data_IF_708415645926
#
_entry.id   IF_708415645926
#
_cell.length_a   1.000
_cell.length_b   1.000
_cell.length_c   1.000
_cell.angle_alpha   90.00
_cell.angle_beta   90.00
_cell.angle_gamma   90.00
#
_symmetry.space_group_name_H-M   'P 1'
#
loop_
_entity.id
_entity.type
_entity.pdbx_description
1 polymer ?
#
# COMPACT_ATOMS: atom_id res chain seq x y z
N UNK A 1 4.92 -2.86 31.32
CA UNK A 1 4.36 -3.57 30.12
C UNK A 1 3.91 -4.75 29.61
N UNK A 2 3.14 -5.33 30.50
CA UNK A 2 2.93 -6.62 30.55
C UNK A 2 1.15 -7.42 30.48
N UNK A 3 1.27 -7.83 29.42
CA UNK A 3 -0.10 -8.38 29.35
C UNK A 3 -0.69 -8.08 27.76
N UNK A 4 -0.07 -7.39 26.58
CA UNK A 4 -0.39 -7.17 25.42
C UNK A 4 -0.76 -8.92 25.44
N UNK A 5 -2.35 -8.90 25.36
CA UNK A 5 -2.88 -9.94 25.18
C UNK A 5 -2.48 -10.74 23.40
N UNK A 6 -2.02 -12.12 23.39
CA UNK A 6 -1.75 -12.54 22.17
C UNK A 6 -3.09 -12.78 21.69
N UNK A 7 -3.56 -11.62 20.72
CA UNK A 7 -5.27 -11.62 19.88
C UNK A 7 -4.22 -12.64 18.96
N UNK A 8 -4.85 -13.95 18.86
CA UNK A 8 -4.78 -15.04 17.63
C UNK A 8 -4.75 -14.51 16.70
N UNK A 9 -4.29 -14.96 15.85
CA UNK A 9 -4.13 -14.98 14.01
C UNK A 9 -5.85 -15.12 13.73
N UNK A 10 -6.01 -13.80 12.87
CA UNK A 10 -7.40 -13.72 12.73
C UNK A 10 -8.57 -15.14 12.21
N UNK A 11 -9.60 -15.30 12.29
CA UNK A 11 -10.19 -16.10 11.34
C UNK A 11 -9.84 -16.44 10.39
N UNK A 12 -10.38 -17.49 9.30
CA UNK A 12 -9.79 -17.77 7.89
C UNK A 12 -10.90 -16.76 7.70
N UNK A 13 -12.38 -16.94 7.63
CA UNK A 13 -12.89 -16.27 7.05
C UNK A 13 -13.17 -14.94 7.13
N UNK A 14 -12.28 -14.12 8.32
CA UNK A 14 -12.08 -12.63 8.32
C UNK A 14 -10.72 -12.24 6.92
N UNK A 15 -10.04 -13.20 7.07
CA UNK A 15 -8.30 -13.22 6.23
C UNK A 15 -9.08 -13.22 4.71
N UNK A 16 -10.11 -14.41 4.61
CA UNK A 16 -11.18 -14.58 3.06
C UNK A 16 -12.18 -12.96 2.88
N UNK A 17 -12.11 -12.46 3.73
CA UNK A 17 -12.66 -11.35 3.32
C UNK A 17 -12.10 -10.54 3.14
N UNK A 18 -11.12 -10.24 3.58
CA UNK A 18 -9.56 -9.01 3.05
C UNK A 18 -9.30 -9.54 1.93
N UNK A 19 -8.67 -10.85 1.37
CA UNK A 19 -8.55 -11.41 0.13
C UNK A 19 -9.56 -11.33 -1.07
N UNK A 20 -10.91 -11.45 -0.61
CA UNK A 20 -11.42 -11.51 -1.63
C UNK A 20 -11.97 -9.80 -1.73
N UNK A 21 -11.78 -8.75 -1.24
CA UNK A 21 -11.62 -7.43 -1.23
C UNK A 21 -10.86 -7.33 -2.25
N UNK A 22 -9.54 -7.55 -2.22
CA UNK A 22 -8.32 -7.36 -2.63
C UNK A 22 -8.61 -8.13 -4.74
N UNK A 23 -9.62 -8.88 -4.27
CA UNK A 23 -9.25 -9.64 -5.49
C UNK A 23 -10.15 -8.32 -6.17
N UNK A 24 -11.70 -8.21 -5.56
CA UNK A 24 -12.51 -7.40 -6.32
C UNK A 24 -12.33 -5.87 -6.92
N UNK A 25 -11.01 -5.52 -6.49
CA UNK A 25 -10.39 -4.15 -6.34
C UNK A 25 -9.24 -4.62 -7.07
N UNK A 26 -8.45 -5.44 -7.81
CA UNK A 26 -7.64 -5.16 -8.73
C UNK A 26 -7.65 -6.07 -9.41
N UNK A 27 -8.05 -7.45 -9.81
CA UNK A 27 -8.14 -8.13 -10.50
C UNK A 27 -8.60 -7.75 -11.83
N UNK A 28 -9.81 -7.09 -11.64
CA UNK A 28 -10.68 -6.57 -12.85
C UNK A 28 -10.05 -5.09 -13.83
N UNK A 29 -9.12 -4.75 -12.94
CA UNK A 29 -9.19 -3.16 -13.66
C UNK A 29 -7.57 -3.85 -13.92
N UNK A 30 -6.73 -4.96 -13.67
CA UNK A 30 -5.58 -5.52 -14.11
C UNK A 30 -5.67 -6.00 -15.93
N UNK A 31 -7.39 -7.07 -15.56
CA UNK A 31 -7.81 -7.11 -16.75
C UNK A 31 -8.44 -6.39 -18.19
N UNK A 32 -9.25 -4.94 -17.22
CA UNK A 32 -9.06 -3.94 -18.40
C UNK A 32 -7.86 -2.96 -19.22
N UNK A 33 -7.04 -3.41 -18.17
CA UNK A 33 -5.67 -3.03 -18.66
C UNK A 33 -4.77 -3.27 -19.85
N UNK A 34 -5.16 -5.26 -19.53
CA UNK A 34 -4.66 -6.17 -20.78
C UNK A 34 -5.51 -5.50 -21.94
N UNK A 35 -6.69 -5.40 -21.67
CA UNK A 35 -7.56 -5.65 -22.87
C UNK A 35 -7.25 -4.35 -23.70
N UNK A 36 -6.88 -3.10 -22.93
CA UNK A 36 -6.70 -2.17 -23.44
C UNK A 36 -5.69 -1.93 -24.74
N UNK A 37 -4.59 -3.04 -24.15
CA UNK A 37 -3.25 -2.87 -24.68
C UNK A 37 -3.79 -3.14 -25.91
N UNK A 38 -4.68 -4.07 -26.38
CA UNK A 38 -4.76 -4.77 -27.69
C UNK A 38 -4.65 -6.58 -27.46
N UNK A 39 -3.33 -6.68 -26.40
CA UNK A 39 -3.02 -8.09 -25.96
C UNK A 39 -4.31 -9.18 -26.27
N UNK A 40 -5.59 -8.85 -26.15
CA UNK A 40 -6.50 -9.80 -26.19
C UNK A 40 -7.55 -9.89 -27.75
N UNK A 41 -7.11 -9.33 -28.32
CA UNK A 41 -6.94 -9.27 -30.19
C UNK A 41 -7.46 -10.46 -30.38
N UNK A 42 -8.79 -10.69 -30.97
CA UNK A 42 -9.44 -12.31 -31.17
C UNK A 42 -9.93 -12.75 -30.61
N UNK A 43 -10.03 -12.56 -28.95
CA UNK A 43 -10.05 -13.46 -28.16
C UNK A 43 -11.87 -13.17 -27.70
N UNK A 44 -12.55 -14.13 -27.20
CA UNK A 44 -13.89 -13.87 -26.77
C UNK A 44 -13.90 -13.35 -25.47
N UNK A 45 -14.60 -12.15 -25.19
CA UNK A 45 -14.74 -11.55 -24.02
C UNK A 45 -14.65 -12.09 -22.98
N UNK A 46 -15.73 -13.35 -23.62
CA UNK A 46 -16.72 -13.80 -22.09
C UNK A 46 -15.66 -14.84 -21.46
N UNK A 47 -15.44 -15.58 -22.46
CA UNK A 47 -14.27 -16.93 -22.10
C UNK A 47 -12.52 -16.06 -21.43
N UNK A 48 -12.21 -14.86 -22.20
CA UNK A 48 -11.31 -14.57 -21.18
C UNK A 48 -11.39 -14.08 -20.68
N UNK A 49 -12.46 -13.36 -19.65
CA UNK A 49 -12.44 -12.85 -18.72
C UNK A 49 -12.79 -14.35 -17.65
N UNK A 50 -13.25 -15.19 -17.96
CA UNK A 50 -13.31 -16.22 -16.99
C UNK A 50 -11.94 -17.10 -16.80
N UNK A 51 -10.73 -17.14 -17.90
CA UNK A 51 -9.93 -18.09 -17.74
C UNK A 51 -8.91 -16.76 -17.16
N UNK A 52 -9.14 -15.56 -17.25
CA UNK A 52 -8.26 -14.27 -15.97
C UNK A 52 -8.70 -14.59 -15.11
N UNK A 53 -10.04 -14.88 -14.56
CA UNK A 53 -10.43 -15.39 -13.41
C UNK A 53 -9.78 -16.20 -12.56
N UNK A 54 -10.00 -17.25 -13.05
CA UNK A 54 -9.72 -18.49 -13.16
C UNK A 54 -7.59 -18.21 -12.74
N UNK A 55 -6.83 -17.63 -13.21
CA UNK A 55 -5.68 -17.63 -13.33
C UNK A 55 -5.45 -16.69 -12.29
N UNK A 56 -6.23 -15.58 -12.12
CA UNK A 56 -5.78 -14.48 -10.93
C UNK A 56 -6.20 -15.02 -9.16
N UNK A 57 -7.01 -15.90 -9.45
CA UNK A 57 -7.65 -16.55 -8.31
C UNK A 57 -6.15 -17.46 -7.73
N UNK A 58 -6.15 -18.79 -9.00
CA UNK A 58 -5.09 -19.27 -8.36
C UNK A 58 -3.64 -18.34 -7.93
N UNK A 59 -3.01 -17.05 -8.84
CA UNK A 59 -2.26 -16.16 -8.13
C UNK A 59 -2.38 -15.77 -6.94
N UNK A 60 -3.69 -15.72 -5.99
CA UNK A 60 -3.90 -15.52 -5.30
C UNK A 60 -3.62 -16.35 -3.87
N UNK A 61 -4.22 -17.30 -4.51
CA UNK A 61 -3.60 -19.09 -3.53
C UNK A 61 -2.48 -19.27 -3.16
N UNK A 62 -1.51 -18.76 -4.16
CA UNK A 62 0.41 -18.97 -4.05
C UNK A 62 0.70 -17.83 -3.00
N UNK A 63 0.21 -16.66 -3.15
CA UNK A 63 0.31 -16.12 -1.98
C UNK A 63 0.01 -16.33 -0.61
N UNK A 64 -1.32 -16.81 -0.90
CA UNK A 64 -1.58 -17.76 0.41
C UNK A 64 -0.92 -18.40 0.83
N UNK A 65 0.14 -19.46 0.37
CA UNK A 65 0.33 -20.75 0.41
C UNK A 65 2.06 -19.81 0.76
N UNK A 66 2.48 -19.04 0.05
CA UNK A 66 3.69 -18.40 0.51
C UNK A 66 4.14 -18.14 1.73
N UNK A 67 2.61 -17.32 2.74
CA UNK A 67 2.33 -16.72 4.02
C UNK A 67 3.01 -17.97 4.87
N UNK A 68 2.57 -19.36 4.48
CA UNK A 68 2.60 -20.48 5.07
C UNK A 68 1.58 -20.16 6.05
N UNK A 69 1.63 -21.37 6.94
CA UNK A 69 -0.14 -21.92 8.37
C UNK A 69 0.02 -23.44 7.45
N UNK A 70 -1.33 -23.94 8.58
CA UNK A 70 -1.20 -25.11 8.57
C UNK A 70 -1.55 -25.81 7.20
N UNK A 71 -1.50 -27.05 6.59
CA UNK A 71 -2.37 -27.74 5.64
C UNK A 71 -3.65 -27.28 5.34
N UNK A 72 -4.43 -27.54 6.82
CA UNK A 72 -5.90 -27.41 7.31
C UNK A 72 -6.25 -26.06 7.37
N UNK A 73 -5.70 -24.97 7.51
CA UNK A 73 -5.63 -23.68 7.81
C UNK A 73 -5.78 -22.76 6.27
N UNK A 74 -4.81 -23.14 5.82
CA UNK A 74 -4.51 -22.58 4.06
C UNK A 74 -6.07 -23.53 3.13
N UNK A 75 -6.37 -24.78 3.47
CA UNK A 75 -7.71 -25.31 2.97
C UNK A 75 -8.82 -24.44 3.25
N UNK A 76 -9.11 -24.66 4.64
CA UNK A 76 -10.26 -23.50 4.73
C UNK A 76 -10.36 -22.25 4.63
N UNK A 77 -9.24 -21.58 4.38
CA UNK A 77 -9.18 -19.82 4.04
C UNK A 77 -8.85 -19.84 2.46
N UNK A 78 -8.56 -20.94 1.46
CA UNK A 78 -8.92 -20.90 -0.01
C UNK A 78 -10.38 -21.32 -0.39
N UNK A 79 -11.45 -21.91 0.56
CA UNK A 79 -12.83 -22.37 0.70
C UNK A 79 -13.07 -21.30 1.14
N UNK A 80 -12.97 -20.77 2.16
CA UNK A 80 -13.56 -19.37 2.15
C UNK A 80 -13.34 -18.20 1.46
N UNK A 81 -12.22 -18.52 1.03
CA UNK A 81 -11.93 -17.02 -0.37
C UNK A 81 -12.94 -17.21 -1.72
N UNK A 82 -13.34 -18.46 -1.89
CA UNK A 82 -13.81 -18.85 -3.13
C UNK A 82 -15.42 -18.80 -2.93
N UNK A 83 -16.04 -19.12 -1.96
CA UNK A 83 -17.45 -18.77 -1.33
C UNK A 83 -17.98 -17.22 -1.48
N UNK A 84 -16.97 -16.10 -0.82
CA UNK A 84 -17.01 -15.08 -1.33
C UNK A 84 -16.85 -13.97 -2.84
N UNK A 85 -16.00 -15.25 -3.20
CA UNK A 85 -15.54 -14.18 -4.91
C UNK A 85 -16.52 -15.06 -5.56
N UNK A 86 -16.60 -16.55 -5.81
CA UNK A 86 -17.73 -16.71 -6.50
C UNK A 86 -18.82 -16.54 -6.27
N UNK A 87 -19.72 -16.16 -5.30
CA UNK A 87 -20.99 -15.59 -5.34
C UNK A 87 -20.82 -14.29 -5.29
N UNK A 88 -19.75 -13.42 -5.71
CA UNK A 88 -19.61 -11.98 -6.07
C UNK A 88 -19.95 -12.09 -7.59
N UNK A 89 -19.25 -13.13 -8.41
CA UNK A 89 -18.88 -12.53 -9.50
C UNK A 89 -19.81 -13.87 -10.77
N UNK A 90 -20.82 -15.12 -10.09
CA UNK A 90 -22.04 -15.28 -11.05
C UNK A 90 -22.87 -16.05 -9.35
N UNK A 91 -23.47 -15.40 -8.77
CA UNK A 91 -24.22 -16.34 -7.47
C UNK A 91 -25.05 -17.42 -7.95
N UNK A 92 -25.60 -17.40 -9.34
CA UNK A 92 -26.51 -18.21 -9.91
C UNK A 92 -26.17 -19.50 -10.97
N UNK A 93 -24.36 -19.38 -10.88
CA UNK A 93 -23.42 -20.22 -11.39
C UNK A 93 -22.25 -20.56 -10.33
N UNK A 94 -22.19 -20.79 -9.09
CA UNK A 94 -21.06 -20.83 -8.34
C UNK A 94 -20.92 -22.19 -8.57
N UNK A 95 -21.39 -23.69 -8.79
CA UNK A 95 -21.16 -25.01 -8.79
C UNK A 95 -20.68 -24.99 -10.32
N UNK A 96 -20.79 -24.57 -11.38
CA UNK A 96 -19.93 -24.06 -12.57
C UNK A 96 -18.43 -23.23 -12.73
N UNK A 97 -18.79 -22.29 -11.91
CA UNK A 97 -17.51 -21.88 -11.30
C UNK A 97 -16.20 -22.45 -10.76
N UNK A 98 -16.80 -23.20 -9.80
CA UNK A 98 -16.24 -24.29 -8.89
C UNK A 98 -15.41 -25.17 -9.58
N UNK A 99 -16.37 -26.01 -10.91
CA UNK A 99 -16.12 -27.19 -11.42
C UNK A 99 -14.72 -26.10 -12.83
N UNK A 100 -14.70 -25.71 -12.78
CA UNK A 100 -14.46 -24.27 -13.85
C UNK A 100 -12.77 -24.71 -13.01
N UNK A 101 -12.88 -23.28 -11.97
CA UNK A 101 -11.80 -23.61 -11.14
C UNK A 101 -11.29 -24.97 -11.02
N UNK A 102 -11.72 -25.97 -10.54
CA UNK A 102 -11.03 -27.34 -10.17
C UNK A 102 -10.24 -27.50 -11.57
N UNK A 103 -11.07 -27.75 -12.75
CA UNK A 103 -10.19 -27.67 -13.85
C UNK A 103 -8.65 -26.99 -14.21
N UNK A 104 -8.85 -26.15 -13.79
CA UNK A 104 -7.60 -24.99 -14.22
C UNK A 104 -6.73 -25.41 -12.91
N UNK A 105 -7.10 -25.19 -11.50
CA UNK A 105 -6.37 -26.37 -10.67
C UNK A 105 -4.92 -27.16 -10.70
N UNK A 106 -5.66 -28.05 -11.11
CA UNK A 106 -5.22 -29.02 -11.56
C UNK A 106 -4.35 -29.04 -12.90
N UNK A 107 -4.63 -28.08 -13.70
CA UNK A 107 -3.70 -28.22 -14.80
C UNK A 107 -2.54 -27.17 -14.39
N UNK A 108 -3.05 -26.11 -13.73
CA UNK A 108 -1.61 -25.21 -12.83
C UNK A 108 -0.56 -25.45 -11.80
N UNK A 109 -1.48 -26.41 -10.74
CA UNK A 109 -0.27 -27.29 -9.75
C UNK A 109 0.31 -28.28 -10.68
N UNK A 110 -0.17 -28.88 -11.99
CA UNK A 110 0.29 -29.72 -12.78
C UNK A 110 2.06 -28.78 -13.10
N UNK A 111 1.69 -27.98 -13.63
CA UNK A 111 2.41 -27.08 -13.90
C UNK A 111 3.93 -26.64 -12.85
N UNK A 112 3.11 -26.65 -12.07
CA UNK A 112 4.01 -26.66 -10.82
C UNK A 112 4.91 -27.85 -10.07
N UNK A 113 4.18 -28.50 -10.14
CA UNK A 113 4.59 -29.86 -10.04
C UNK A 113 5.97 -30.22 -10.81
N UNK A 114 5.73 -29.93 -12.17
CA UNK A 114 6.65 -30.46 -13.60
C UNK A 114 8.19 -29.50 -13.53
N UNK A 115 7.81 -28.05 -13.11
CA UNK A 115 9.17 -27.48 -12.85
C UNK A 115 9.66 -27.55 -11.66
N UNK A 116 9.22 -28.57 -10.65
CA UNK A 116 9.62 -28.43 -9.29
C UNK A 116 10.68 -27.06 -8.27
N UNK A 117 11.12 -27.53 -7.63
CA UNK A 117 11.72 -26.36 -6.84
C UNK A 117 12.85 -25.35 -7.93
N UNK A 118 13.50 -26.06 -8.55
CA UNK A 118 14.32 -25.15 -9.03
C UNK A 118 13.78 -24.41 -10.03
N UNK A 119 12.58 -24.74 -10.77
CA UNK A 119 11.79 -24.16 -11.74
C UNK A 119 10.68 -23.32 -11.21
N UNK A 120 10.83 -22.95 -9.72
CA UNK A 120 9.49 -22.22 -8.82
C UNK A 120 9.74 -20.89 -9.37
N UNK A 121 10.49 -20.04 -10.18
CA UNK A 121 10.62 -18.60 -10.65
C UNK A 121 9.64 -18.51 -11.93
N UNK A 122 9.41 -19.94 -13.35
CA UNK A 122 9.40 -20.09 -14.45
C UNK A 122 7.43 -20.49 -14.27
N UNK A 123 7.56 -20.75 -12.80
CA UNK A 123 5.59 -21.40 -12.21
C UNK A 123 4.56 -19.80 -13.32
N UNK A 124 4.95 -18.71 -13.22
CA UNK A 124 4.24 -17.50 -13.33
C UNK A 124 4.26 -17.84 -14.74
N UNK A 125 5.30 -17.25 -15.20
CA UNK A 125 5.10 -17.69 -16.89
C UNK A 125 4.64 -19.09 -17.68
N UNK A 126 4.62 -20.08 -17.01
CA UNK A 126 3.53 -21.09 -17.21
C UNK A 126 2.62 -21.10 -17.03
N UNK A 127 2.30 -20.62 -16.33
CA UNK A 127 0.31 -20.45 -15.50
C UNK A 127 0.22 -19.05 -16.56
N UNK A 128 0.60 -18.32 -17.15
CA UNK A 128 0.82 -17.23 -17.81
C UNK A 128 0.33 -17.99 -19.71
N UNK A 129 1.13 -18.89 -19.82
CA UNK A 129 1.27 -19.52 -21.16
C UNK A 129 -0.32 -20.36 -21.09
N UNK A 130 0.05 -21.16 -19.95
CA UNK A 130 -1.83 -21.71 -20.10
C UNK A 130 -2.97 -20.80 -20.50
N UNK A 131 -2.95 -20.07 -19.47
CA UNK A 131 -3.97 -18.86 -19.29
C UNK A 131 -4.59 -17.99 -20.64
N UNK A 132 -3.69 -17.93 -21.50
CA UNK A 132 -3.86 -17.29 -22.93
C UNK A 132 -3.83 -18.27 -23.94
N UNK A 133 -3.56 -19.62 -23.98
CA UNK A 133 -4.31 -20.42 -24.64
C UNK A 133 -5.29 -20.35 -24.36
N UNK A 134 -6.00 -20.85 -23.43
CA UNK A 134 -7.39 -20.76 -23.03
C UNK A 134 -7.99 -19.43 -23.25
N UNK A 135 -7.51 -18.85 -23.29
CA UNK A 135 -8.37 -17.66 -23.91
C UNK A 135 -8.16 -17.20 -25.23
N UNK A 136 -7.67 -18.18 -26.07
CA UNK A 136 -7.94 -17.90 -27.43
C UNK A 136 -7.70 -16.93 -28.31
N UNK A 137 -6.46 -16.36 -27.40
CA UNK A 137 -5.87 -14.83 -28.28
C UNK A 137 -5.06 -15.00 -29.28
N UNK A 138 -5.16 -14.70 -30.38
CA UNK A 138 -4.82 -14.43 -31.44
C UNK A 138 -2.87 -14.53 -31.16
N UNK A 139 -2.06 -14.30 -30.59
CA UNK A 139 -1.10 -14.38 -30.43
C UNK A 139 -1.13 -14.32 -28.50
N UNK A 140 -1.12 -15.77 -28.40
CA UNK A 140 -1.27 -16.15 -26.92
C UNK A 140 0.33 -16.09 -26.43
N UNK A 141 1.40 -16.18 -27.40
CA UNK A 141 2.94 -15.64 -26.44
C UNK A 141 3.45 -14.38 -26.44
N UNK A 142 2.64 -13.42 -26.80
CA UNK A 142 2.47 -12.25 -26.50
C UNK A 142 1.85 -11.69 -25.08
N UNK A 143 0.59 -12.35 -25.16
CA UNK A 143 -0.23 -12.19 -24.48
C UNK A 143 0.23 -13.14 -22.94
N UNK A 144 0.89 -14.14 -23.02
CA UNK A 144 1.19 -14.59 -21.96
C UNK A 144 2.65 -13.67 -21.35
N UNK A 145 3.66 -13.24 -22.02
CA UNK A 145 4.22 -12.27 -21.44
C UNK A 145 3.74 -10.66 -20.64
N UNK A 146 2.56 -10.81 -21.45
CA UNK A 146 1.73 -9.59 -20.33
C UNK A 146 1.46 -10.07 -19.10
N UNK A 147 0.84 -11.13 -19.05
CA UNK A 147 -0.07 -12.14 -17.70
C UNK A 147 0.78 -12.37 -16.75
N UNK A 148 2.52 -12.98 -17.05
CA UNK A 148 3.15 -13.18 -16.00
C UNK A 148 3.73 -12.48 -14.74
N UNK A 149 4.20 -11.10 -15.47
CA UNK A 149 4.26 -9.98 -14.24
C UNK A 149 2.88 -9.70 -13.41
N UNK A 150 1.85 -9.96 -14.28
CA UNK A 150 0.82 -9.13 -13.84
C UNK A 150 0.41 -10.51 -12.41
N UNK A 151 0.39 -11.73 -12.57
CA UNK A 151 0.10 -12.50 -11.65
C UNK A 151 1.04 -13.30 -10.93
N UNK A 152 2.56 -12.81 -10.90
CA UNK A 152 3.23 -12.11 -9.63
C UNK A 152 3.02 -11.30 -8.65
N UNK A 153 2.29 -9.89 -9.80
CA UNK A 153 2.45 -8.80 -8.53
C UNK A 153 0.86 -9.18 -7.96
N UNK A 154 -0.11 -10.35 -8.21
CA UNK A 154 -1.22 -10.48 -7.55
C UNK A 154 -0.59 -11.37 -6.80
N UNK A 155 0.20 -12.17 -6.74
CA UNK A 155 0.26 -13.25 -5.21
C UNK A 155 1.22 -12.39 -4.25
N UNK A 156 2.29 -11.60 -4.83
CA UNK A 156 2.84 -10.95 -3.99
C UNK A 156 1.79 -10.14 -2.93
N UNK A 157 1.17 -9.38 -3.63
CA UNK A 157 -0.56 -8.41 -3.37
C UNK A 157 -0.99 -9.21 -2.41
N UNK A 158 -1.55 -10.22 -2.68
CA UNK A 158 -2.33 -11.51 -2.02
C UNK A 158 -1.50 -11.85 -0.34
N UNK A 159 -0.35 -12.05 -0.21
CA UNK A 159 0.39 -11.90 0.51
C UNK A 159 0.60 -10.92 1.63
N UNK A 160 0.73 -10.00 0.68
CA UNK A 160 0.90 -8.90 1.33
C UNK A 160 -0.27 -8.05 2.23
N UNK A 161 -1.62 -8.90 1.56
CA UNK A 161 -3.00 -8.39 2.13
C UNK A 161 -2.96 -8.90 2.99
N UNK A 162 -2.84 -10.34 3.32
CA UNK A 162 -2.56 -11.44 4.55
C UNK A 162 -1.45 -11.12 5.59
N UNK A 163 -0.52 -10.84 4.98
CA UNK A 163 0.85 -9.84 6.14
C UNK A 163 -0.12 -8.50 6.96
N UNK A 164 -0.81 -8.59 6.32
CA UNK A 164 -1.44 -7.07 6.99
C UNK A 164 -2.85 -7.25 7.79
N UNK A 165 -3.34 -8.19 7.50
CA UNK A 165 -4.63 -8.78 8.10
C UNK A 165 -3.84 -8.96 9.72
N UNK A 166 -3.36 -10.21 9.31
CA UNK A 166 -2.67 -11.25 10.19
C UNK A 166 -1.78 -10.29 11.39
N UNK A 167 -1.50 -8.69 10.98
CA UNK A 167 -1.11 -8.04 12.21
C UNK A 167 -1.93 -7.43 13.20
N UNK A 168 -1.79 -8.04 14.07
CA UNK A 168 -3.03 -7.52 15.09
C UNK A 168 -2.72 -6.52 16.03
N UNK A 169 -4.16 -5.71 15.72
CA UNK A 169 -4.45 -4.36 16.77
C UNK A 169 -3.50 -3.23 15.88
N UNK A 170 -3.78 -3.49 14.75
CA UNK A 170 -3.72 -2.20 13.76
C UNK A 170 -5.14 -1.15 13.64
N UNK A 171 -4.86 -0.10 14.57
CA UNK A 171 -6.28 0.97 14.79
C UNK A 171 -5.77 1.88 13.62
N UNK A 172 -6.79 2.00 12.50
CA UNK A 172 -6.73 3.38 11.81
C UNK A 172 -8.26 3.96 11.71
N UNK A 173 -8.34 5.36 11.52
CA UNK A 173 -9.53 5.99 11.36
C UNK A 173 -9.71 5.39 10.07
N UNK A 174 -11.19 5.92 9.41
CA UNK A 174 -11.79 5.38 7.75
C UNK A 174 -10.69 5.91 6.97
N UNK A 175 -10.62 4.74 6.00
CA UNK A 175 -9.62 5.23 5.12
C UNK A 175 -10.29 6.08 3.48
N UNK A 176 -11.97 5.50 3.65
CA UNK A 176 -13.04 6.22 2.32
C UNK A 176 -12.92 7.77 2.62
N UNK A 177 -12.74 8.45 3.49
CA UNK A 177 -12.80 9.80 3.77
C UNK A 177 -11.46 10.18 3.41
N UNK A 178 -10.17 9.67 3.14
CA UNK A 178 -9.24 10.04 3.10
C UNK A 178 -9.20 10.26 1.64
N UNK A 179 -9.18 8.73 0.96
CA UNK A 179 -9.53 8.50 -0.13
C UNK A 179 -10.44 9.57 -1.15
N UNK A 180 -11.53 10.23 -0.49
CA UNK A 180 -12.34 11.18 -0.54
C UNK A 180 -11.44 12.34 -1.69
N UNK A 181 -11.18 13.26 -0.18
CA UNK A 181 -10.21 13.74 -0.33
C UNK A 181 -8.99 13.99 -1.04
N UNK A 182 -8.08 12.56 -1.36
CA UNK A 182 -7.20 12.34 -2.35
C UNK A 182 -7.63 12.68 -3.99
N UNK A 183 -9.06 11.95 -3.88
CA UNK A 183 -8.81 11.85 -5.94
C UNK A 183 -9.35 13.15 -6.10
N UNK A 184 -9.23 14.38 -5.23
CA UNK A 184 -9.08 15.44 -5.41
C UNK A 184 -7.82 16.25 -5.77
N UNK A 185 -6.74 15.81 -5.48
CA UNK A 185 -5.68 16.15 -5.52
C UNK A 185 -5.15 15.22 -6.75
N UNK A 186 -5.55 14.24 -6.74
CA UNK A 186 -5.54 12.88 -8.07
C UNK A 186 -5.68 13.96 -9.40
N UNK A 187 -6.97 14.07 -8.96
CA UNK A 187 -7.69 15.42 -10.17
C UNK A 187 -6.89 16.30 -10.69
N UNK A 188 -6.31 17.21 -9.28
CA UNK A 188 -5.63 18.25 -10.47
C UNK A 188 -4.24 18.12 -10.68
N UNK A 189 -3.60 17.00 -10.49
CA UNK A 189 -2.22 16.64 -10.97
C UNK A 189 -1.23 16.93 -9.43
N UNK A 190 -2.03 17.15 -8.42
CA UNK A 190 -0.81 17.55 -7.29
C UNK A 190 -0.29 15.84 -6.85
N UNK A 191 0.85 15.94 -6.50
CA UNK A 191 2.02 15.30 -5.72
C UNK A 191 1.28 15.36 -4.34
N UNK A 192 1.22 14.01 -3.41
CA UNK A 192 0.86 14.11 -2.15
C UNK A 192 1.45 12.63 -1.53
N UNK A 193 1.37 12.98 -0.57
CA UNK A 193 1.85 11.56 0.23
C UNK A 193 1.45 11.07 1.65
N UNK A 194 1.11 10.35 2.50
CA UNK A 194 0.57 10.15 3.60
C UNK A 194 1.95 10.16 4.56
N UNK A 195 2.02 11.18 5.60
CA UNK A 195 2.52 11.06 6.49
C UNK A 195 2.68 10.59 8.24
N UNK A 196 3.98 11.31 8.78
CA UNK A 196 2.94 11.02 10.28
C UNK A 196 2.40 9.43 11.23
N UNK A 197 1.40 9.63 11.86
CA UNK A 197 1.38 8.34 12.39
C UNK A 197 0.97 7.20 11.15
N UNK A 198 0.57 7.75 9.96
CA UNK A 198 -0.05 6.82 8.84
C UNK A 198 1.67 6.41 8.22
N UNK A 199 2.18 6.96 8.04
CA UNK A 199 3.72 6.18 7.90
C UNK A 199 4.31 5.58 8.65
N UNK A 200 4.72 5.68 9.76
CA UNK A 200 5.31 4.77 11.17
C UNK A 200 4.16 3.48 10.93
N UNK A 201 2.84 3.75 11.01
CA UNK A 201 1.81 2.46 10.76
C UNK A 201 1.95 1.44 9.41
N UNK A 202 2.09 2.32 8.57
CA UNK A 202 3.11 1.55 7.00
C UNK A 202 4.20 0.80 7.56
N UNK A 203 4.84 1.36 8.16
CA UNK A 203 6.39 1.20 8.77
C UNK A 203 6.27 -0.01 10.01
N UNK A 204 5.48 -0.67 10.41
CA UNK A 204 5.12 -1.27 11.33
C UNK A 204 5.81 -0.94 12.79
N UNK A 205 5.77 1.00 13.05
CA UNK A 205 6.67 0.96 14.16
C UNK A 205 5.52 1.49 14.66
N UNK A 206 3.89 1.85 14.36
CA UNK A 206 3.14 1.89 15.72
C UNK A 206 1.56 1.26 15.13
N UNK A 207 1.17 1.16 15.98
CA UNK A 207 -0.55 -0.23 16.09
C UNK A 207 -1.43 1.00 16.20
N UNK A 208 -1.53 2.04 15.87
CA UNK A 208 -2.57 3.09 16.01
C UNK A 208 -2.35 4.68 15.21
N UNK A 209 -2.86 5.08 14.82
CA UNK A 209 -2.99 5.98 13.55
C UNK A 209 -4.20 6.70 14.06
N UNK A 210 -4.23 7.94 14.44
CA UNK A 210 -5.41 8.64 15.54
C UNK A 210 -5.88 9.56 13.81
N UNK A 211 -5.37 10.31 12.90
CA UNK A 211 -5.52 11.06 11.84
C UNK A 211 -4.75 10.54 11.15
N UNK A 212 -4.81 10.98 9.79
CA UNK A 212 -4.26 11.22 8.38
C UNK A 212 -3.49 12.55 8.30
N UNK A 213 -2.58 12.51 8.48
CA UNK A 213 -1.75 13.49 7.81
C UNK A 213 -1.16 13.33 6.62
N UNK A 214 -1.58 14.41 5.47
CA UNK A 214 -1.24 14.16 3.69
C UNK A 214 -0.32 15.49 3.84
N UNK A 215 0.97 15.40 3.27
CA UNK A 215 1.81 16.28 2.59
C UNK A 215 1.84 16.64 1.11
N UNK A 216 1.51 17.94 0.77
CA UNK A 216 1.69 18.20 -0.41
C UNK A 216 2.84 20.03 -0.66
N UNK A 217 3.29 19.47 -1.94
CA UNK A 217 3.73 21.08 -2.49
C UNK A 217 3.36 21.93 -2.98
N UNK A 218 1.84 22.30 -3.05
CA UNK A 218 0.79 22.82 -3.60
C UNK A 218 0.87 24.21 -2.14
N UNK A 219 0.49 25.48 -3.04
CA UNK A 219 0.79 26.54 -2.31
C UNK A 219 -0.69 26.32 -1.64
N UNK A 220 -1.26 26.96 -0.38
CA UNK A 220 -2.37 27.06 0.50
C UNK A 220 -3.44 27.60 -0.42
N UNK A 221 -3.48 28.52 -1.72
CA UNK A 221 -3.72 29.02 -2.33
C UNK A 221 -4.83 28.25 -3.46
N UNK A 222 -3.78 27.33 -3.71
CA UNK A 222 -4.80 25.89 -4.55
C UNK A 222 -5.05 25.04 -4.12
N UNK A 223 -4.60 24.75 -2.73
CA UNK A 223 -5.32 24.09 -1.84
C UNK A 223 -6.68 24.68 -1.78
N UNK A 224 -7.41 25.94 -1.40
CA UNK A 224 -8.28 26.21 -1.09
C UNK A 224 -9.58 25.94 -2.43
N UNK A 225 -8.84 26.58 -3.49
CA UNK A 225 -9.62 25.95 -4.73
C UNK A 225 -10.22 24.77 -4.83
N UNK A 226 -9.11 23.78 -4.72
CA UNK A 226 -9.46 22.56 -5.31
C UNK A 226 -10.21 22.16 -3.63
N UNK A 227 -10.75 22.52 -2.75
CA UNK A 227 -11.47 21.76 -1.34
C UNK A 227 -12.59 23.13 -1.12
N UNK A 228 -12.65 24.04 -2.19
CA UNK A 228 -13.90 25.14 -2.28
C UNK A 228 -15.52 24.66 -2.04
N UNK A 229 -15.97 24.61 -1.24
CA UNK A 229 -17.50 23.74 -0.85
C UNK A 229 -17.19 23.42 0.12
N UNK A 230 -16.11 22.27 0.59
CA UNK A 230 -16.00 21.41 1.49
C UNK A 230 -15.92 22.11 3.18
N UNK A 231 -16.03 21.48 3.86
CA UNK A 231 -16.36 21.85 5.33
C UNK A 231 -14.65 21.83 6.24
N UNK A 232 -13.90 22.74 6.07
CA UNK A 232 -12.74 22.62 6.64
C UNK A 232 -11.99 23.44 7.68
N UNK A 233 -10.94 23.63 7.80
CA UNK A 233 -10.56 24.62 9.27
C UNK A 233 -9.52 24.89 8.77
N UNK A 234 -8.89 26.33 7.97
CA UNK A 234 -7.73 26.52 7.66
C UNK A 234 -6.87 27.08 8.36
N UNK A 235 -5.58 26.62 9.03
CA UNK A 235 -4.54 26.93 9.85
C UNK A 235 -3.26 27.55 8.88
N UNK A 236 -3.29 28.76 9.45
CA UNK A 236 -1.73 29.45 9.15
C UNK A 236 -0.40 29.26 9.94
N UNK A 237 0.89 29.60 9.39
CA UNK A 237 1.75 29.16 10.27
C UNK A 237 1.73 29.56 12.24
N UNK A 238 2.12 28.90 12.95
CA UNK A 238 2.17 28.60 14.61
C UNK A 238 2.86 28.27 15.20
N UNK A 239 3.48 28.52 16.58
CA UNK A 239 4.17 27.44 17.05
C UNK A 239 5.51 27.61 16.41
N UNK A 240 5.88 26.21 16.10
CA UNK A 240 7.11 25.99 14.97
C UNK A 240 6.97 25.82 14.03
N UNK A 241 5.68 25.50 13.58
CA UNK A 241 5.16 25.52 12.16
C UNK A 241 5.08 26.49 11.60
N UNK A 242 5.89 26.23 10.15
CA UNK A 242 5.88 27.71 8.99
C UNK A 242 5.44 27.08 7.71
N UNK A 243 4.56 25.98 7.99
CA UNK A 243 3.51 25.81 7.01
C UNK A 243 2.32 26.20 7.13
N UNK A 244 1.21 25.60 6.22
CA UNK A 244 0.14 25.85 6.34
C UNK A 244 -1.04 24.59 6.52
N UNK A 245 -2.52 24.65 6.90
CA UNK A 245 -2.89 23.02 6.84
C UNK A 245 -4.35 23.34 6.49
N UNK A 246 -4.74 22.63 6.03
CA UNK A 246 -6.25 22.54 5.94
C UNK A 246 -6.46 21.25 6.99
N UNK A 247 -7.51 21.55 7.76
CA UNK A 247 -8.16 20.53 8.61
C UNK A 247 -9.55 19.84 8.58
N UNK A 248 -9.65 18.76 8.05
CA UNK A 248 -11.07 17.80 7.93
C UNK A 248 -11.66 17.40 8.78
N UNK A 249 -11.96 17.87 9.80
CA UNK A 249 -12.76 16.90 10.56
C UNK A 249 -13.19 15.88 10.68
N UNK A 250 -14.51 15.55 9.95
CA UNK A 250 -14.94 14.39 9.97
C UNK A 250 -14.46 13.09 8.91
N UNK A 251 -13.20 14.01 7.99
CA UNK A 251 -12.34 12.69 7.83
C UNK A 251 -11.08 12.48 8.42
N UNK A 252 -11.11 13.47 9.64
CA UNK A 252 -9.23 12.90 10.18
C UNK A 252 -8.54 13.41 9.28
N UNK A 253 -8.77 14.28 8.79
CA UNK A 253 -7.45 14.56 7.62
C UNK A 253 -7.13 15.64 7.61
N UNK A 254 -5.53 15.92 7.38
CA UNK A 254 -5.07 17.11 7.67
C UNK A 254 -4.10 17.24 6.43
N UNK A 255 -4.62 18.20 5.83
CA UNK A 255 -3.35 18.65 4.36
C UNK A 255 -2.58 19.50 4.81
N UNK A 256 -1.59 19.32 4.78
CA UNK A 256 -0.24 20.30 5.53
C UNK A 256 0.26 20.35 3.90
N UNK A 257 0.29 22.18 3.30
CA UNK A 257 0.98 22.51 2.17
C UNK A 257 2.36 23.27 2.77
N UNK A 258 3.14 22.65 2.23
CA UNK A 258 4.85 23.26 2.15
C UNK A 258 5.44 22.78 3.16
N UNK A 259 5.09 21.81 3.56
CA UNK A 259 5.84 21.20 5.07
C UNK A 259 7.10 22.03 5.69
N UNK A 260 6.56 22.86 6.50
CA UNK A 260 8.00 23.41 6.93
C UNK A 260 8.33 23.70 8.56
N UNK A 261 9.47 24.14 8.90
CA UNK A 261 9.36 24.63 10.31
C UNK A 261 10.53 26.10 10.70
N UNK A 262 10.18 26.19 11.59
CA UNK A 262 10.80 27.60 11.97
C UNK A 262 12.00 26.68 13.59
N UNK A 263 13.08 28.02 12.84
CA UNK A 263 14.52 27.04 13.90
C UNK A 263 14.61 28.64 13.89
N UNK A 264 15.83 28.71 14.90
CA UNK A 264 16.80 29.66 15.20
C UNK A 264 17.39 30.17 13.86
N UNK A 265 18.05 29.80 13.22
CA UNK A 265 18.68 29.53 12.23
C UNK A 265 17.93 30.02 10.59
N UNK A 266 16.73 29.62 10.68
CA UNK A 266 15.65 30.32 9.72
C UNK A 266 14.95 29.42 9.42
N UNK A 267 14.45 28.59 8.34
CA UNK A 267 13.17 27.84 8.32
C UNK A 267 13.43 26.44 6.91
N UNK A 268 13.12 25.38 7.91
CA UNK A 268 13.56 23.88 7.49
C UNK A 268 12.74 23.40 6.65
N UNK A 269 12.83 23.75 5.40
CA UNK A 269 11.42 22.98 4.13
C UNK A 269 11.65 21.35 4.24
N UNK A 270 10.81 20.90 4.71
CA UNK A 270 10.60 18.88 4.71
C UNK A 270 10.09 18.84 3.26
N UNK A 271 11.01 19.47 1.72
CA UNK A 271 9.70 18.33 0.93
C UNK A 271 9.43 16.98 0.91
N UNK A 272 8.35 17.16 -0.30
CA UNK A 272 7.39 15.70 -0.33
C UNK A 272 8.67 14.93 -1.08
N UNK A 273 8.60 13.61 -0.50
CA UNK A 273 8.98 12.57 -1.34
C UNK A 273 8.22 11.55 -0.89
N UNK A 274 7.31 10.72 -1.92
CA UNK A 274 6.87 9.60 -1.49
C UNK A 274 8.07 8.62 -1.90
N UNK A 275 7.95 7.65 -1.09
CA UNK A 275 9.11 6.60 -0.55
C UNK A 275 8.64 4.66 -0.99
N UNK A 276 7.08 5.39 -0.71
CA UNK A 276 6.27 3.77 -1.48
C UNK A 276 4.84 4.13 -1.55
N UNK A 277 3.82 3.00 -1.69
CA UNK A 277 2.61 3.11 -1.68
C UNK A 277 2.37 1.49 -0.03
N UNK A 278 1.10 2.23 0.41
CA UNK A 278 0.73 1.46 1.62
C UNK A 278 -0.83 1.29 1.49
N UNK A 279 -1.36 0.42 1.55
CA UNK A 279 -3.03 0.18 1.16
C UNK A 279 -3.54 1.32 -0.01
N UNK A 280 -3.04 1.48 -1.33
CA UNK A 280 -2.83 1.99 -1.84
C UNK A 280 -2.80 3.59 -2.12
N UNK A 281 -2.35 3.94 -0.98
CA UNK A 281 -2.22 5.34 -0.61
C UNK A 281 -0.14 5.48 -0.74
N UNK A 282 -0.06 6.57 -1.28
CA UNK A 282 1.39 7.08 -1.26
C UNK A 282 1.60 7.48 -0.20
N UNK A 283 2.46 7.10 0.44
CA UNK A 283 3.41 7.16 1.74
C UNK A 283 4.66 8.06 1.54
N UNK A 284 5.10 8.91 2.52
CA UNK A 284 5.82 10.25 2.16
C UNK A 284 7.33 9.29 2.85
N UNK A 285 8.06 9.93 2.46
CA UNK A 285 9.52 9.38 3.12
C UNK A 285 10.11 9.02 4.56
N UNK A 286 10.61 8.49 5.14
CA UNK A 286 11.04 7.98 6.58
C UNK A 286 12.01 9.43 6.32
N UNK A 287 12.47 10.06 6.05
CA UNK A 287 13.77 10.87 6.33
C UNK A 287 13.17 12.25 6.52
N UNK A 288 12.41 12.65 5.72
CA UNK A 288 11.88 13.82 6.40
C UNK A 288 10.72 14.08 7.45
N UNK A 289 9.73 12.96 7.51
CA UNK A 289 9.26 12.41 8.69
C UNK A 289 10.07 12.58 9.83
N UNK A 290 11.06 11.67 9.71
CA UNK A 290 12.51 12.19 11.10
C UNK A 290 12.13 13.34 11.28
N UNK A 291 13.02 14.17 10.23
CA UNK A 291 13.49 15.20 10.72
C UNK A 291 12.05 16.36 11.12
N UNK A 292 10.82 16.45 10.45
CA UNK A 292 9.81 16.94 11.08
C UNK A 292 9.49 16.18 12.58
N UNK A 293 9.33 15.07 12.71
CA UNK A 293 9.15 15.14 14.32
C UNK A 293 10.37 15.27 15.46
N UNK A 294 12.12 14.79 14.75
CA UNK A 294 12.77 15.72 15.72
C UNK A 294 12.67 17.35 15.87
N UNK A 295 12.05 18.08 15.15
CA UNK A 295 12.17 19.53 14.92
C UNK A 295 10.80 19.72 15.69
N UNK A 296 10.14 19.04 15.92
CA UNK A 296 8.50 19.19 16.44
C UNK A 296 9.02 18.88 17.97
N UNK A 297 9.72 18.20 18.58
CA UNK A 297 10.55 17.29 19.57
C UNK A 297 10.99 18.29 19.99
N UNK A 298 11.35 19.13 19.65
CA UNK A 298 12.56 20.19 20.26
C UNK A 298 11.49 21.42 20.42
N UNK A 299 11.01 22.16 19.48
CA UNK A 299 9.98 23.17 19.43
C UNK A 299 8.72 23.46 19.55
N UNK A 300 7.69 22.25 19.33
CA UNK A 300 6.04 22.18 19.18
C UNK A 300 5.83 22.54 20.70
N UNK A 301 4.50 22.51 21.49
CA UNK A 301 4.56 23.32 22.68
C UNK A 301 4.31 21.82 23.68
N UNK A 302 5.17 22.25 24.69
CA UNK A 302 5.79 21.34 25.67
C UNK A 302 5.19 19.86 26.11
N UNK A 303 4.16 19.77 26.08
CA UNK A 303 3.12 18.46 26.52
C UNK A 303 3.32 17.58 25.11
N UNK A 304 3.56 17.83 23.98
CA UNK A 304 3.52 17.29 22.67
C UNK A 304 4.63 16.66 22.77
N UNK A 305 5.73 17.41 23.04
CA UNK A 305 7.54 17.39 23.01
C UNK A 305 7.86 15.75 23.10
N UNK A 306 7.68 15.49 24.18
CA UNK A 306 8.24 13.96 24.14
C UNK A 306 7.95 12.57 23.57
N UNK A 307 6.75 12.71 22.99
CA UNK A 307 6.01 11.93 22.51
C UNK A 307 6.29 12.09 20.40
N UNK A 308 6.61 13.32 19.98
CA UNK A 308 7.19 13.67 18.89
C UNK A 308 8.82 13.28 18.89
N UNK A 309 9.38 13.50 20.22
CA UNK A 309 10.71 13.10 19.96
C UNK A 309 10.92 11.14 19.89
N UNK A 310 10.12 10.70 20.83
CA UNK A 310 9.77 9.20 20.51
C UNK A 310 9.42 8.83 18.78
N UNK A 311 8.37 9.55 18.25
CA UNK A 311 8.71 9.01 16.66
C UNK A 311 9.35 9.48 15.65
N UNK A 312 10.31 10.36 16.37
CA UNK A 312 11.88 10.97 15.23
C UNK A 312 12.82 9.80 15.86
N UNK A 313 12.89 9.01 17.13
CA UNK A 313 13.74 7.75 17.18
C UNK A 313 13.77 6.26 16.83
N UNK A 314 11.65 6.79 16.62
CA UNK A 314 11.72 5.16 15.36
C UNK A 314 11.82 4.99 14.17
N UNK A 315 11.59 6.67 13.55
CA UNK A 315 12.07 6.34 12.20
C UNK A 315 13.83 6.46 12.00
N UNK A 316 14.35 7.16 12.93
CA UNK A 316 15.76 7.20 12.84
C UNK A 316 16.56 5.65 13.04
N UNK A 317 16.07 5.19 14.20
CA UNK A 317 16.12 3.66 14.20
C UNK A 317 15.81 2.87 13.34
N UNK A 318 14.54 2.77 12.91
CA UNK A 318 14.00 2.33 10.92
C UNK A 318 15.23 2.54 10.31
N UNK A 319 15.75 4.05 10.16
CA UNK A 319 16.73 4.15 8.41
C UNK A 319 17.95 3.87 9.02
N UNK A 320 18.43 3.95 10.44
CA UNK A 320 19.55 3.01 10.59
C UNK A 320 19.62 1.69 10.29
N UNK A 321 18.52 0.77 10.44
CA UNK A 321 18.52 -0.78 10.09
C UNK A 321 18.43 -1.17 8.95
N UNK A 322 17.20 0.05 8.02
CA UNK A 322 17.51 -0.14 6.35
C UNK A 322 18.04 0.17 5.72
N UNK A 323 18.67 1.64 6.08
CA UNK A 323 19.85 2.97 5.04
C UNK A 323 18.81 4.04 4.72
N UNK A 324 19.25 5.19 4.67
CA UNK A 324 18.35 5.84 4.28
C UNK A 324 19.02 6.56 2.50
N UNK A 325 17.83 6.57 1.87
CA UNK A 325 18.15 7.21 0.47
C UNK A 325 18.83 8.75 0.34
N UNK A 326 20.02 8.65 -0.35
CA UNK A 326 20.59 9.72 -0.39
C UNK A 326 20.09 11.06 -1.24
N UNK A 327 19.04 10.77 -1.89
CA UNK A 327 18.65 11.43 -2.89
C UNK A 327 17.49 12.54 -2.03
N UNK A 328 16.96 11.53 -0.80
CA UNK A 328 16.29 12.31 -0.04
C UNK A 328 16.61 12.76 0.93
N UNK A 329 18.00 12.48 1.64
CA UNK A 329 18.62 13.10 2.65
C UNK A 329 19.76 13.79 2.33
N UNK A 330 20.17 14.03 1.16
CA UNK A 330 21.13 15.23 0.66
C UNK A 330 20.49 16.84 0.88
N UNK A 331 19.43 16.67 -0.14
CA UNK A 331 18.36 17.67 0.64
C UNK A 331 18.00 18.32 1.82
N UNK A 332 17.56 17.30 2.61
CA UNK A 332 17.56 17.63 4.05
C UNK A 332 19.12 18.72 4.67
N UNK A 333 19.97 17.74 4.25
CA UNK A 333 21.29 17.95 4.79
C UNK A 333 21.72 19.70 4.55
N UNK A 334 21.35 20.03 3.30
CA UNK A 334 21.34 21.61 2.94
C UNK A 334 20.36 22.63 3.59
N UNK A 335 19.36 21.93 4.06
CA UNK A 335 18.22 23.03 5.29
C UNK A 335 19.33 23.42 6.08
N UNK A 336 18.36 24.82 6.54
CA UNK A 336 19.56 25.31 8.53
C UNK A 336 18.83 24.36 9.33
N UNK A 337 19.13 23.07 9.47
CA UNK A 337 19.30 22.02 10.28
C UNK A 337 19.74 22.45 11.34
N UNK A 338 19.49 22.30 13.10
CA UNK A 338 20.18 22.15 14.53
C UNK A 338 21.21 21.24 14.31
N UNK A 339 22.62 21.56 14.64
CA UNK A 339 23.74 20.80 14.43
C UNK A 339 23.61 19.33 14.97
N UNK A 340 22.94 19.05 15.73
CA UNK A 340 22.74 17.81 16.47
C UNK A 340 22.28 16.87 15.88
N UNK A 341 20.47 17.24 15.07
CA UNK A 341 20.36 16.84 13.73
C UNK A 341 20.70 16.35 12.81
N UNK A 342 21.55 17.27 12.37
CA UNK A 342 22.09 17.08 10.85
C UNK A 342 23.34 16.11 10.96
N UNK A 343 24.22 16.10 12.47
CA UNK A 343 25.08 15.09 12.72
C UNK A 343 24.11 13.99 12.60
N UNK A 344 23.43 13.36 13.38
CA UNK A 344 22.59 12.19 13.43
C UNK A 344 22.17 11.88 12.21
N UNK A 345 21.70 12.91 11.37
CA UNK A 345 21.07 12.10 9.74
C UNK A 345 22.82 12.02 8.76
N UNK A 346 23.56 12.79 9.41
CA UNK A 346 24.82 12.29 8.31
C UNK A 346 25.75 10.95 9.08
N UNK A 347 25.18 9.88 9.93
CA UNK A 347 25.54 9.09 10.47
C UNK A 347 25.06 7.92 9.82
N UNK A 348 23.81 8.22 9.21
CA UNK A 348 22.72 6.88 9.24
C UNK A 348 23.14 6.50 7.35
N UNK A 349 23.63 4.90 7.74
CA UNK A 349 23.75 4.65 6.40
C UNK A 349 23.28 4.61 5.29
N UNK A 350 23.82 5.02 4.36
CA UNK A 350 23.37 5.10 2.95
C UNK A 350 22.49 4.06 2.34
N UNK A 351 21.10 3.97 1.39
CA UNK A 351 20.91 2.68 0.69
C UNK A 351 21.22 3.12 -0.33
N UNK A 352 21.78 1.62 -1.38
CA UNK A 352 22.67 1.65 -2.23
C UNK A 352 21.90 1.75 -3.60
#
# INVERSE_FOLDING_TARGET
MAAARERGRPAAGERADVLAGFFAGVAPRLFADVRASGALSGADERTAGREWEAAALHALIRGVVAEGGSADEIADLVDALHDRVLSRLEPAKVPELRAHLARRYDEYDGLARTLGKAGAARVPGAIAAACARHMLAGDAASLAETLAPLLESLAEGASAALAEADTPGLELPAIEPLRALSRRLDGAGIEWGVGASGLLASLGLVRRVNDWDVQVEAPPERLREIYAGEPYAFHGHGGCHADWKLSFEEARTEIISRFAFFVPDGTVRVRLHVSRHWRGLPIASPEGWAVAYALMGQYDEPELRARRSERSELLLAHLAASGADPARLDPLLAEPLPEPLAARLRSLPRRG
#
